data_IF_392103135016
#
_entry.id   IF_392103135016
#
_cell.length_a   1.000
_cell.length_b   1.000
_cell.length_c   1.000
_cell.angle_alpha   90.00
_cell.angle_beta   90.00
_cell.angle_gamma   90.00
#
_symmetry.space_group_name_H-M   'P 1'
#
loop_
_entity.id
_entity.type
_entity.pdbx_description
1 polymer ?
#
# COMPACT_ATOMS: atom_id res chain seq x y z
N UNK A 1 26.72 -41.50 -8.82
CA UNK A 1 26.28 -40.52 -7.67
C UNK A 1 26.21 -39.57 -8.20
N UNK A 2 25.34 -39.01 -8.46
CA UNK A 2 25.15 -37.91 -9.92
C UNK A 2 24.43 -36.57 -8.71
N UNK A 3 25.69 -35.48 -8.80
CA UNK A 3 25.61 -34.91 -7.67
C UNK A 3 24.91 -33.39 -8.47
N UNK A 4 23.38 -33.06 -7.34
CA UNK A 4 22.56 -31.79 -8.12
C UNK A 4 23.63 -30.73 -7.41
N UNK A 5 23.57 -29.53 -8.77
CA UNK A 5 24.36 -28.65 -8.76
C UNK A 5 23.74 -27.34 -7.57
N UNK A 6 24.51 -27.41 -6.81
CA UNK A 6 24.23 -26.18 -5.80
C UNK A 6 24.07 -25.27 -6.38
N UNK A 7 22.47 -24.73 -6.21
CA UNK A 7 21.77 -23.09 -6.84
C UNK A 7 22.89 -21.93 -5.98
N UNK A 8 22.85 -21.25 -6.50
CA UNK A 8 24.12 -20.03 -5.84
C UNK A 8 22.95 -18.86 -6.26
N UNK A 9 23.15 -17.91 -4.90
CA UNK A 9 22.12 -16.91 -5.34
C UNK A 9 23.50 -15.55 -5.51
N UNK A 10 23.02 -15.02 -6.66
CA UNK A 10 23.50 -14.02 -7.12
C UNK A 10 22.98 -12.43 -6.64
N UNK A 11 23.56 -11.70 -6.22
CA UNK A 11 23.16 -10.68 -5.02
C UNK A 11 22.39 -9.91 -6.26
N UNK A 12 21.26 -9.53 -5.67
CA UNK A 12 20.74 -8.32 -6.48
C UNK A 12 21.34 -6.72 -6.31
N UNK A 13 22.53 -6.28 -7.72
CA UNK A 13 22.98 -5.25 -7.52
C UNK A 13 22.22 -4.01 -7.95
N UNK A 14 21.68 -3.09 -7.32
CA UNK A 14 20.60 -1.82 -7.69
C UNK A 14 21.14 -0.97 -7.68
N UNK A 15 21.57 0.28 -8.81
CA UNK A 15 21.73 1.66 -8.35
C UNK A 15 21.08 1.81 -7.02
N UNK A 16 21.86 3.09 -6.67
CA UNK A 16 21.25 3.43 -5.37
C UNK A 16 20.26 4.41 -5.66
N UNK A 17 20.47 5.27 -6.73
CA UNK A 17 18.75 6.03 -7.47
C UNK A 17 17.62 5.40 -8.05
N UNK A 18 18.05 4.11 -8.34
CA UNK A 18 16.97 2.72 -8.55
C UNK A 18 15.94 2.95 -6.90
N UNK A 19 16.95 2.25 -6.09
CA UNK A 19 16.48 2.29 -4.94
C UNK A 19 15.97 3.00 -3.99
N UNK A 20 16.19 4.31 -3.89
CA UNK A 20 15.95 5.56 -3.70
C UNK A 20 14.59 6.02 -4.52
N UNK A 21 13.83 5.72 -5.56
CA UNK A 21 12.86 5.93 -6.58
C UNK A 21 12.26 4.62 -5.94
N UNK A 22 12.29 3.38 -5.96
CA UNK A 22 11.35 2.26 -5.40
C UNK A 22 11.03 2.66 -3.99
N UNK A 23 11.66 2.48 -3.45
CA UNK A 23 11.82 3.24 -1.92
C UNK A 23 10.65 4.32 -1.39
N UNK A 24 11.13 5.37 -2.26
CA UNK A 24 10.66 6.21 -2.23
C UNK A 24 9.09 6.46 -2.88
N UNK A 25 8.62 5.72 -4.06
CA UNK A 25 7.22 5.18 -4.58
C UNK A 25 6.64 4.58 -3.29
N UNK A 26 7.37 3.42 -2.90
CA UNK A 26 6.53 2.70 -1.61
C UNK A 26 5.68 3.29 -0.75
N UNK A 27 6.88 3.90 -0.02
CA UNK A 27 6.92 4.68 0.91
C UNK A 27 5.31 5.78 0.71
N UNK A 28 5.41 6.60 -0.39
CA UNK A 28 4.08 7.41 -1.24
C UNK A 28 3.36 6.41 -1.20
N UNK A 29 3.54 5.51 -1.71
CA UNK A 29 1.78 4.77 -1.87
C UNK A 29 1.48 4.22 -0.65
N UNK A 30 2.31 3.71 0.58
CA UNK A 30 1.65 2.93 1.40
C UNK A 30 1.14 4.63 2.41
N UNK A 31 1.74 5.48 1.96
CA UNK A 31 0.65 6.63 2.94
C UNK A 31 -0.43 7.24 2.27
N UNK A 32 -0.37 7.16 0.89
CA UNK A 32 -1.79 7.13 -0.03
C UNK A 32 -2.94 6.12 0.94
N UNK A 33 -2.43 5.15 0.58
CA UNK A 33 -3.65 3.73 1.05
C UNK A 33 -3.85 4.23 2.73
N UNK A 34 -2.75 4.44 3.68
CA UNK A 34 -2.77 4.90 4.86
C UNK A 34 -4.26 6.01 5.17
N UNK A 35 -3.66 7.06 4.48
CA UNK A 35 -5.02 8.07 4.46
C UNK A 35 -6.34 7.79 3.39
N UNK A 36 -6.29 7.27 2.90
CA UNK A 36 -7.84 7.15 2.24
C UNK A 36 -8.45 5.92 2.91
N UNK A 37 -7.87 4.69 3.20
CA UNK A 37 -8.56 3.66 4.31
C UNK A 37 -8.51 4.65 5.98
N UNK A 38 -7.47 4.98 6.22
CA UNK A 38 -7.64 5.30 8.02
C UNK A 38 -8.28 6.54 8.17
N UNK A 39 -7.57 7.47 7.58
CA UNK A 39 -7.98 9.06 7.84
C UNK A 39 -8.74 9.88 7.33
N UNK A 40 -9.09 9.42 6.14
CA UNK A 40 -9.61 10.09 4.96
C UNK A 40 -11.34 9.67 5.95
N UNK A 41 -12.15 10.45 6.81
CA UNK A 41 -13.34 10.27 7.24
C UNK A 41 -14.02 11.16 6.93
N UNK A 42 -14.27 12.16 6.01
CA UNK A 42 -14.88 13.32 5.72
C UNK A 42 -14.76 14.55 5.77
N UNK A 43 -14.66 14.46 7.01
CA UNK A 43 -14.03 16.00 8.06
C UNK A 43 -12.24 16.26 7.99
N UNK A 44 -11.37 15.54 7.74
CA UNK A 44 -10.38 15.61 6.68
C UNK A 44 -9.58 15.38 5.15
N UNK A 45 -11.01 15.06 4.25
CA UNK A 45 -10.86 14.89 3.17
C UNK A 45 -10.21 16.11 2.61
N UNK A 46 -8.82 15.75 1.83
CA UNK A 46 -8.13 16.30 0.75
C UNK A 46 -9.32 17.25 -0.64
N UNK A 47 -10.36 16.14 -0.92
CA UNK A 47 -11.12 16.70 -1.73
C UNK A 47 -12.37 17.09 -1.76
N UNK A 48 -12.04 18.10 0.07
CA UNK A 48 -13.28 18.67 0.97
C UNK A 48 -14.34 17.79 1.27
N UNK A 49 -15.76 18.34 1.12
CA UNK A 49 -17.15 17.93 1.35
C UNK A 49 -17.38 16.77 0.99
N UNK A 50 -16.36 16.18 -0.22
CA UNK A 50 -16.64 14.79 -1.38
C UNK A 50 -16.62 13.35 -0.56
N UNK A 51 -17.16 12.74 0.08
CA UNK A 51 -17.01 11.53 0.32
C UNK A 51 -17.23 10.68 0.05
N UNK A 52 -16.89 10.09 -1.46
CA UNK A 52 -16.96 9.06 -2.61
C UNK A 52 -16.06 7.99 -2.17
N UNK A 53 -14.73 8.27 -1.79
CA UNK A 53 -13.63 7.54 -1.51
C UNK A 53 -14.47 6.75 0.16
N UNK A 54 -14.83 7.46 1.05
CA UNK A 54 -14.86 7.76 2.54
C UNK A 54 -15.91 6.15 2.16
N UNK A 55 -17.52 7.01 1.76
CA UNK A 55 -18.73 5.89 1.45
C UNK A 55 -18.08 4.45 1.00
N UNK A 56 -17.28 4.59 -0.07
CA UNK A 56 -16.94 3.50 -0.50
C UNK A 56 -16.19 2.47 0.26
N UNK A 57 -15.12 2.96 0.80
CA UNK A 57 -14.31 1.74 1.61
C UNK A 57 -15.22 1.65 2.90
N UNK A 58 -15.91 2.48 3.44
CA UNK A 58 -17.11 2.31 4.50
C UNK A 58 -17.64 1.27 4.22
N UNK A 59 -18.50 1.12 2.69
CA UNK A 59 -19.13 -0.20 2.65
C UNK A 59 -18.58 -1.38 2.49
N UNK A 60 -17.36 -1.16 1.66
CA UNK A 60 -16.59 -2.37 1.56
C UNK A 60 -16.21 -3.00 2.54
N UNK A 61 -15.66 -2.36 4.25
CA UNK A 61 -15.98 -2.98 5.38
C UNK A 61 -17.06 -3.51 6.09
N UNK A 62 -17.82 -2.75 5.42
CA UNK A 62 -19.56 -3.63 6.02
C UNK A 62 -19.60 -4.52 5.19
N UNK A 63 -19.36 -4.96 3.98
CA UNK A 63 -19.42 -6.33 3.00
C UNK A 63 -18.49 -7.47 3.49
N UNK A 64 -17.71 -7.21 4.34
CA UNK A 64 -16.66 -7.70 4.90
C UNK A 64 -16.68 -8.37 5.89
N UNK A 65 -17.87 -7.65 6.98
CA UNK A 65 -18.45 -8.36 8.02
C UNK A 65 -17.90 -7.30 9.05
N UNK A 66 -17.39 -6.19 9.07
CA UNK A 66 -16.44 -5.48 10.22
C UNK A 66 -17.47 -4.51 10.14
N UNK A 67 -17.85 -4.53 12.25
CA UNK A 67 -18.70 -3.54 12.52
C UNK A 67 -18.50 -1.68 12.25
N UNK A 68 -19.41 -1.35 12.29
CA UNK A 68 -19.17 0.05 12.43
C UNK A 68 -20.10 0.72 14.10
N UNK A 69 -19.58 1.95 14.37
CA UNK A 69 -20.12 2.69 15.39
C UNK A 69 -21.03 3.73 14.78
#
# INVERSE_FOLDING_TARGET
MTSIPAERSTPVVLPVSKAVLWLGLTVLAALLLYYFVGVDQGAVSVFGSDTHVHEFVHDARHLLGFPCH
#
